data_IF_742134548880
#
_entry.id   IF_742134548880
#
_cell.length_a   1.000
_cell.length_b   1.000
_cell.length_c   1.000
_cell.angle_alpha   90.00
_cell.angle_beta   90.00
_cell.angle_gamma   90.00
#
_symmetry.space_group_name_H-M   'P 1'
#
loop_
_entity.id
_entity.type
_entity.pdbx_description
1 polymer ?
#
# COMPACT_ATOMS: atom_id res chain seq x y z
N UNK A 1 12.25 -20.00 -4.88
CA UNK A 1 12.06 -18.47 -5.11
C UNK A 1 11.38 -17.50 -4.57
N UNK A 2 12.95 -16.76 -3.33
CA UNK A 2 11.96 -15.61 -2.57
C UNK A 2 11.01 -14.22 -3.25
N UNK A 3 10.21 -14.35 -2.72
CA UNK A 3 9.05 -12.88 -2.94
C UNK A 3 9.50 -11.48 -3.42
N UNK A 4 11.19 -11.41 -2.25
CA UNK A 4 11.10 -9.95 -3.08
C UNK A 4 11.70 -9.81 -4.47
N UNK A 5 11.92 -11.17 -4.92
CA UNK A 5 13.16 -11.17 -6.43
C UNK A 5 12.06 -11.08 -7.31
N UNK A 6 10.79 -11.85 -7.15
CA UNK A 6 9.65 -11.71 -8.11
C UNK A 6 8.94 -10.26 -7.85
N UNK A 7 8.95 -9.56 -6.85
CA UNK A 7 8.35 -8.25 -6.96
C UNK A 7 9.32 -7.53 -7.36
N UNK A 8 10.73 -7.51 -7.22
CA UNK A 8 11.74 -6.40 -8.00
C UNK A 8 11.51 -7.16 -9.90
N UNK A 9 11.12 -8.26 -10.23
CA UNK A 9 10.92 -8.04 -11.26
C UNK A 9 9.75 -7.62 -11.95
N UNK A 10 9.05 -7.97 -11.09
CA UNK A 10 7.24 -7.08 -11.65
C UNK A 10 7.72 -5.72 -11.60
N UNK A 11 8.02 -5.05 -10.84
CA UNK A 11 8.37 -3.76 -10.54
C UNK A 11 9.39 -3.42 -12.16
N UNK A 12 10.25 -3.85 -12.16
CA UNK A 12 11.24 -3.51 -13.56
C UNK A 12 10.54 -3.86 -14.85
N UNK A 13 9.70 -4.80 -14.92
CA UNK A 13 8.91 -4.81 -16.13
C UNK A 13 7.96 -3.84 -16.47
N UNK A 14 7.21 -3.48 -15.29
CA UNK A 14 6.12 -1.92 -15.19
C UNK A 14 6.69 -0.89 -15.52
N UNK A 15 8.03 -0.94 -15.01
CA UNK A 15 8.63 0.12 -15.60
C UNK A 15 9.28 -0.16 -17.28
N UNK A 16 9.56 -0.99 -17.62
CA UNK A 16 9.90 -1.14 -19.12
C UNK A 16 8.50 -0.79 -19.61
N UNK A 17 7.32 -1.71 -19.42
CA UNK A 17 5.94 -0.59 -20.13
C UNK A 17 5.71 0.53 -19.89
N UNK A 18 6.35 1.06 -18.87
CA UNK A 18 5.34 2.34 -18.57
C UNK A 18 6.59 3.78 -19.53
N UNK A 19 7.93 2.73 -19.60
CA UNK A 19 8.99 4.19 -20.58
C UNK A 19 9.15 3.21 -21.87
N UNK A 20 8.30 2.32 -21.96
CA UNK A 20 7.88 1.77 -24.05
C UNK A 20 7.42 3.11 -24.69
N UNK A 21 7.54 3.01 -26.06
CA UNK A 21 6.67 4.02 -26.94
C UNK A 21 4.90 3.75 -26.39
N UNK A 22 3.90 4.36 -26.26
CA UNK A 22 2.48 4.28 -26.67
C UNK A 22 2.24 3.11 -27.38
N UNK A 23 2.11 1.79 -27.38
CA UNK A 23 1.35 0.78 -28.29
C UNK A 23 0.58 -0.18 -27.66
N UNK A 24 -0.19 -0.71 -28.75
CA UNK A 24 -1.31 -1.34 -28.79
C UNK A 24 -1.06 -2.63 -27.52
N UNK A 25 -1.77 -3.00 -26.35
CA UNK A 25 -1.32 -3.80 -25.07
C UNK A 25 -0.53 -3.79 -24.45
N UNK A 26 0.18 -2.33 -23.91
CA UNK A 26 0.91 -1.94 -23.01
C UNK A 26 -0.66 -1.85 -21.77
N UNK A 27 -1.90 -1.26 -21.43
CA UNK A 27 -2.33 -1.56 -20.68
C UNK A 27 -3.10 -2.79 -20.38
N UNK A 28 -3.32 -3.78 -20.94
CA UNK A 28 -3.67 -5.05 -20.24
C UNK A 28 -1.76 -5.46 -20.04
N UNK A 29 -1.04 -5.47 -19.91
CA UNK A 29 0.05 -6.04 -19.57
C UNK A 29 0.89 -5.38 -18.22
N UNK A 30 0.30 -4.08 -17.98
CA UNK A 30 0.21 -2.93 -16.73
C UNK A 30 -0.62 -3.28 -16.01
N UNK A 31 -1.89 -3.70 -16.45
CA UNK A 31 -2.80 -4.02 -15.46
C UNK A 31 -2.47 -6.09 -15.18
N UNK A 32 -2.43 -6.83 -15.87
CA UNK A 32 -1.93 -8.05 -15.64
C UNK A 32 -0.56 -7.70 -14.77
N UNK A 33 0.51 -6.97 -14.76
CA UNK A 33 1.60 -6.42 -13.85
C UNK A 33 0.89 -6.27 -12.55
N UNK A 34 -0.54 -5.10 -12.03
CA UNK A 34 -0.71 -4.87 -10.97
C UNK A 34 -1.61 -6.10 -10.24
N UNK A 35 -2.62 -6.96 -11.20
CA UNK A 35 -2.63 -8.26 -10.71
C UNK A 35 -2.44 -9.35 -9.87
N UNK A 36 -0.83 -9.36 -10.80
CA UNK A 36 -0.12 -10.62 -9.96
C UNK A 36 0.62 -9.58 -8.59
N UNK A 37 0.90 -8.48 -8.44
CA UNK A 37 1.39 -7.39 -7.78
C UNK A 37 0.49 -7.94 -6.04
N UNK A 38 -1.05 -7.69 -6.78
CA UNK A 38 -1.83 -8.16 -5.39
C UNK A 38 -2.09 -9.71 -5.31
N UNK A 39 -1.83 -10.81 -5.97
CA UNK A 39 -1.63 -12.32 -5.47
C UNK A 39 -0.27 -12.32 -4.98
N UNK A 40 0.99 -11.22 -5.17
CA UNK A 40 1.91 -11.40 -4.31
C UNK A 40 2.11 -11.01 -2.76
N UNK A 41 2.21 -11.47 -1.49
CA UNK A 41 2.20 -11.72 -0.51
C UNK A 41 3.60 -10.30 -0.20
N UNK A 42 3.09 -9.09 -0.27
CA UNK A 42 3.61 -7.44 -0.44
C UNK A 42 3.78 -7.04 1.47
N UNK A 43 4.78 -7.64 1.67
CA UNK A 43 5.43 -7.22 3.31
C UNK A 43 6.32 -5.95 3.13
N UNK A 44 6.36 -5.28 4.29
CA UNK A 44 7.16 -4.00 4.28
C UNK A 44 8.72 -4.37 3.93
N UNK A 45 9.30 -5.56 4.64
CA UNK A 45 10.38 -5.52 3.80
C UNK A 45 10.81 -5.47 1.93
N UNK A 46 9.61 -5.98 1.73
CA UNK A 46 9.44 -5.85 0.33
C UNK A 46 9.22 -4.52 -0.13
N UNK A 47 8.76 -4.22 0.42
CA UNK A 47 8.07 -2.76 -0.19
C UNK A 47 9.23 -1.80 -0.08
N UNK A 48 10.14 -1.83 1.11
CA UNK A 48 11.15 -0.91 1.26
C UNK A 48 12.11 -1.53 0.26
N UNK A 49 12.36 -2.74 0.45
CA UNK A 49 13.26 -3.16 -0.46
C UNK A 49 12.96 -2.69 -2.19
N UNK A 50 11.98 -2.87 -2.37
CA UNK A 50 11.72 -2.70 -3.63
C UNK A 50 11.14 -1.85 -4.64
N UNK A 51 10.98 -0.70 -3.22
CA UNK A 51 10.48 0.68 -3.52
C UNK A 51 9.21 0.57 -4.69
N UNK A 52 8.32 -0.34 -4.68
CA UNK A 52 7.26 -0.35 -5.63
C UNK A 52 6.22 0.44 -5.66
N UNK A 53 6.13 0.65 -4.37
CA UNK A 53 4.98 1.94 -3.86
C UNK A 53 5.34 2.85 -4.73
N UNK A 54 6.48 3.50 -5.41
CA UNK A 54 6.41 4.70 -5.98
C UNK A 54 6.49 4.48 -7.37
N UNK A 55 6.49 3.26 -7.93
CA UNK A 55 6.20 2.97 -9.20
C UNK A 55 4.43 2.74 -10.02
N UNK A 56 3.99 2.30 -8.56
CA UNK A 56 2.12 2.08 -8.81
C UNK A 56 1.80 3.52 -8.16
N UNK A 57 1.94 4.40 -7.59
CA UNK A 57 1.98 5.75 -7.53
C UNK A 57 1.70 6.56 -8.28
N UNK A 58 2.44 6.37 -9.47
CA UNK A 58 2.77 7.00 -11.09
C UNK A 58 1.95 6.14 -11.77
N UNK A 59 1.23 5.30 -11.44
CA UNK A 59 -0.26 4.85 -12.40
C UNK A 59 -1.35 5.00 -11.81
N UNK A 60 -1.35 5.99 -10.71
CA UNK A 60 -2.46 6.60 -9.89
C UNK A 60 -3.07 7.18 -10.97
N UNK A 61 -2.52 8.25 -12.17
CA UNK A 61 -2.54 9.12 -12.89
C UNK A 61 -2.77 8.58 -14.32
N UNK A 62 -2.91 6.92 -14.73
CA UNK A 62 -2.82 6.37 -15.66
C UNK A 62 -4.20 7.08 -16.21
N UNK A 63 -4.39 6.85 -17.98
CA UNK A 63 -5.20 7.29 -19.08
C UNK A 63 -6.07 6.56 -18.75
N UNK A 64 -5.95 5.32 -17.93
CA UNK A 64 -7.11 3.92 -18.05
C UNK A 64 -7.68 3.99 -16.63
N UNK A 65 -8.58 3.93 -16.49
CA UNK A 65 -9.22 4.29 -15.19
C UNK A 65 -9.35 3.09 -13.80
N UNK A 66 -8.89 2.00 -14.81
CA UNK A 66 -8.92 0.52 -14.28
C UNK A 66 -8.07 -0.14 -14.02
N UNK A 67 -6.61 0.30 -14.18
CA UNK A 67 -4.87 0.69 -13.68
C UNK A 67 -4.83 1.82 -12.86
N UNK A 68 -6.17 3.03 -12.98
CA UNK A 68 -5.25 4.06 -11.91
C UNK A 68 -6.39 3.31 -10.72
N UNK A 69 -7.35 2.99 -10.27
CA UNK A 69 -8.48 2.09 -9.35
C UNK A 69 -7.74 1.29 -8.84
N UNK A 70 -6.93 0.34 -9.66
CA UNK A 70 -6.56 -1.03 -8.91
C UNK A 70 -5.13 -0.63 -8.34
N UNK A 71 -4.33 0.74 -9.06
CA UNK A 71 -2.59 1.32 -8.09
C UNK A 71 -3.50 2.23 -6.89
N UNK A 72 -4.50 2.51 -6.93
CA UNK A 72 -5.14 3.69 -5.86
C UNK A 72 -5.03 2.50 -4.42
N UNK A 73 -5.65 1.48 -5.06
CA UNK A 73 -6.33 -0.14 -3.83
C UNK A 73 -4.79 -0.77 -3.30
N UNK A 74 -4.03 -0.69 -4.06
CA UNK A 74 -2.23 -1.45 -3.62
C UNK A 74 -1.78 -0.33 -2.73
N UNK A 75 -1.42 1.04 -3.43
CA UNK A 75 -1.16 1.89 -2.13
C UNK A 75 -1.82 2.40 -1.18
N UNK A 76 -3.15 2.13 -0.94
CA UNK A 76 -3.83 2.19 0.33
C UNK A 76 -3.55 1.06 1.24
N UNK A 77 -3.91 -0.07 0.80
CA UNK A 77 -3.23 -1.78 1.40
C UNK A 77 -1.70 -1.64 1.52
N UNK A 78 -0.88 -1.35 1.22
CA UNK A 78 1.00 -1.15 1.26
C UNK A 78 1.06 0.11 2.43
N UNK A 79 0.24 1.26 2.45
CA UNK A 79 0.29 2.20 3.20
C UNK A 79 0.05 1.65 4.74
N UNK A 80 -1.39 0.83 5.01
CA UNK A 80 -1.19 0.14 6.22
C UNK A 80 -0.54 -0.55 6.70
N UNK A 81 0.14 -1.64 5.61
CA UNK A 81 0.95 -2.42 6.05
C UNK A 81 2.64 -1.98 6.24
N UNK A 82 2.68 -0.80 5.37
CA UNK A 82 4.07 0.28 6.47
C UNK A 82 4.28 0.82 7.23
N UNK A 83 2.88 1.12 7.33
CA UNK A 83 2.66 2.07 8.95
C UNK A 83 2.49 0.79 10.49
N UNK A 84 1.80 -0.24 10.07
CA UNK A 84 0.99 -1.22 10.93
C UNK A 84 2.60 -1.87 11.21
N UNK A 85 3.57 -2.22 10.75
CA UNK A 85 4.70 -3.04 10.39
C UNK A 85 5.83 -2.24 11.35
N UNK A 86 5.61 -0.65 10.77
CA UNK A 86 6.77 0.31 11.62
C UNK A 86 6.08 0.35 13.18
N UNK A 87 5.17 0.34 13.48
CA UNK A 87 4.44 0.59 15.06
C UNK A 87 4.64 -0.81 15.42
N UNK A 88 4.71 -2.19 14.72
CA UNK A 88 4.77 -3.06 15.37
C UNK A 88 6.76 -3.58 15.66
N UNK A 89 7.36 -2.69 14.76
CA UNK A 89 8.75 -2.67 14.95
C UNK A 89 9.45 -2.06 15.58
N UNK A 90 8.65 -0.77 16.80
CA UNK A 90 8.59 0.15 16.98
C UNK A 90 7.88 -0.18 18.53
N UNK A 91 8.18 -0.92 19.19
CA UNK A 91 7.88 -0.99 20.77
C UNK A 91 5.92 -1.09 20.68
N UNK A 92 5.55 -2.15 21.45
CA UNK A 92 6.30 -2.23 23.06
C UNK A 92 6.22 -1.13 23.61
N UNK A 93 4.62 -0.40 23.68
CA UNK A 93 5.02 0.84 24.83
C UNK A 93 3.55 1.90 24.01
N UNK A 94 2.29 1.50 24.95
CA UNK A 94 1.66 2.25 25.46
C UNK A 94 0.88 3.51 24.47
N UNK A 95 -0.66 3.44 25.14
CA UNK A 95 -1.86 4.76 25.44
C UNK A 95 -2.19 5.21 23.94
N UNK A 96 -3.75 5.73 23.84
CA UNK A 96 -4.64 5.41 25.05
C UNK A 96 -5.92 5.56 24.34
N UNK A 97 -7.02 5.08 24.79
CA UNK A 97 -8.32 5.37 25.10
C UNK A 97 -8.99 4.75 26.25
N UNK A 98 -8.64 5.49 27.22
CA UNK A 98 -8.99 5.64 28.97
C UNK A 98 -10.24 6.36 28.76
N UNK A 99 -11.69 5.52 28.49
CA UNK A 99 -12.82 6.21 28.50
C UNK A 99 -13.37 5.86 29.94
N UNK A 100 -12.54 7.11 31.07
CA UNK A 100 -13.11 7.54 32.55
C UNK A 100 -13.79 8.89 31.92
N UNK A 101 -15.36 8.70 32.39
CA UNK A 101 -16.38 9.63 32.48
C UNK A 101 -16.71 9.24 33.61
N UNK A 102 -16.33 9.84 34.79
CA UNK A 102 -17.29 9.94 35.85
C UNK A 102 -16.80 11.01 36.80
N UNK A 103 -18.01 12.02 36.70
CA UNK A 103 -18.24 12.75 37.63
C UNK A 103 -19.92 13.73 37.35
N UNK A 104 -20.70 13.05 38.06
CA UNK A 104 -21.43 13.72 39.00
C UNK A 104 -21.80 14.95 39.13
N UNK A 105 -23.00 15.15 38.96
CA UNK A 105 -23.69 16.71 39.57
C UNK A 105 -25.43 15.99 40.35
N UNK A 106 -25.20 15.20 41.15
CA UNK A 106 -26.45 15.28 42.30
C UNK A 106 -26.21 15.37 43.73
N UNK A 107 -26.55 16.60 43.78
CA UNK A 107 -26.39 17.09 45.51
C UNK A 107 -26.95 17.87 45.70
N UNK A 108 -28.34 18.34 45.80
CA UNK A 108 -28.91 19.10 47.20
C UNK A 108 -28.38 20.26 48.33
N UNK A 109 -28.91 21.17 48.74
CA UNK A 109 -29.79 21.40 49.48
C UNK A 109 -27.94 22.77 50.22
N UNK A 110 -28.55 23.84 49.89
CA UNK A 110 -29.39 24.53 51.12
C UNK A 110 -29.91 25.83 51.09
#
# INVERSE_FOLDING_TARGET
MSAIKAVRQLKEDLLKQQAALPGDGRNEKILDILQRLEKQKIDLAVLTETLIGASVSKLKKHENAEIANTAKGLVKKWKGVATQAQAAASGGGGKAASKSDSNDRGRTTV
#
